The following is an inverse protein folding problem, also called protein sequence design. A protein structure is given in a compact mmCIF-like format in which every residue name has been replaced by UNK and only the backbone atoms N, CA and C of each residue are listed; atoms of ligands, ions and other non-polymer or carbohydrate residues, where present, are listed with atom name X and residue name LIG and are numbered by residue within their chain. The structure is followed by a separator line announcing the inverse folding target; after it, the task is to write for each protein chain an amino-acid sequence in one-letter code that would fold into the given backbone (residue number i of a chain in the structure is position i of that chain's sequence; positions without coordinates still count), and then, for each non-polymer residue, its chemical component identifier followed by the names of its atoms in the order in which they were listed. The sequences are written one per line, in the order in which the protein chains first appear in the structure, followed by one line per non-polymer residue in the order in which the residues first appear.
data_IF_458164747855
#
_entry.id   IF_458164747855
#
_cell.length_a   1.000
_cell.length_b   1.000
_cell.length_c   1.000
_cell.angle_alpha   90.00
_cell.angle_beta   90.00
_cell.angle_gamma   90.00
#
_symmetry.space_group_name_H-M   'P 1'
#
loop_
_entity.id
_entity.type
_entity.pdbx_description
1 polymer ?
#
# COMPACT_ATOMS: atom_id res chain seq x y z
N UNK A 1 -25.51 19.92 -14.22
CA UNK A 1 -24.31 20.32 -14.88
C UNK A 1 -22.92 20.07 -13.92
N UNK A 2 -22.20 19.23 -14.93
CA UNK A 2 -21.01 18.95 -14.22
C UNK A 2 -19.95 20.14 -14.12
N UNK A 3 -19.30 20.43 -12.66
CA UNK A 3 -18.64 21.83 -12.45
C UNK A 3 -17.28 20.77 -12.16
N UNK A 4 -16.04 20.51 -12.59
CA UNK A 4 -14.38 20.53 -12.24
C UNK A 4 -14.17 21.02 -10.84
N UNK A 5 -13.65 20.00 -10.30
CA UNK A 5 -13.20 20.90 -9.05
C UNK A 5 -11.98 21.63 -9.49
N UNK A 6 -12.22 22.91 -9.20
CA UNK A 6 -11.03 24.00 -9.46
C UNK A 6 -10.00 23.84 -8.58
N UNK A 7 -10.26 24.09 -7.03
CA UNK A 7 -9.60 24.07 -5.84
C UNK A 7 -9.94 22.83 -4.47
N UNK A 8 -9.29 22.04 -4.04
CA UNK A 8 -9.79 21.31 -3.49
C UNK A 8 -8.68 21.61 -2.22
N UNK A 9 -9.19 21.77 -0.92
CA UNK A 9 -9.10 21.84 0.59
C UNK A 9 -8.54 20.75 0.80
N UNK A 10 -7.17 20.41 1.33
CA UNK A 10 -7.05 19.63 2.26
C UNK A 10 -6.73 19.66 3.85
N UNK A 11 -6.92 18.14 4.36
CA UNK A 11 -7.07 18.54 5.55
C UNK A 11 -6.42 16.89 6.74
N UNK A 12 -6.57 17.71 7.56
CA UNK A 12 -6.24 16.06 8.07
C UNK A 12 -6.08 16.87 10.03
N UNK A 13 -6.53 15.26 10.78
CA UNK A 13 -6.83 15.48 12.17
C UNK A 13 -7.94 16.87 12.28
N UNK A 14 -8.87 16.90 11.21
CA UNK A 14 -9.69 18.39 11.39
C UNK A 14 -9.32 19.33 11.31
N UNK A 15 -7.77 19.70 11.27
CA UNK A 15 -7.04 20.80 11.20
C UNK A 15 -7.28 21.24 8.98
N UNK A 16 -7.32 22.51 8.88
CA UNK A 16 -6.75 22.91 7.55
C UNK A 16 -5.88 22.71 7.06
N UNK A 17 -5.07 22.11 6.24
CA UNK A 17 -3.34 22.07 6.23
C UNK A 17 -3.16 22.99 5.32
N UNK A 18 -3.83 22.99 3.79
CA UNK A 18 -3.72 24.12 2.73
C UNK A 18 -4.77 23.81 1.50
N UNK A 19 -4.41 24.16 0.29
CA UNK A 19 -5.67 23.83 -0.49
C UNK A 19 -4.29 23.40 -2.22
N UNK A 20 -4.85 22.86 -2.96
CA UNK A 20 -4.21 22.39 -4.37
C UNK A 20 -5.45 22.83 -4.98
N UNK A 21 -4.19 23.41 -6.38
CA UNK A 21 -5.25 24.10 -7.54
C UNK A 21 -4.35 23.98 -8.42
N UNK A 22 -4.79 24.01 -9.92
CA UNK A 22 -4.63 24.17 -11.04
C UNK A 22 -3.48 24.91 -11.32
N UNK A 23 -1.97 25.00 -11.57
CA UNK A 23 -1.33 26.19 -11.69
C UNK A 23 -1.60 26.45 -13.21
N UNK A 24 -1.97 27.71 -14.01
CA UNK A 24 -2.24 27.86 -14.85
C UNK A 24 -1.13 28.19 -15.98
N UNK A 25 0.05 28.13 -16.07
CA UNK A 25 1.45 28.17 -16.37
C UNK A 25 1.69 27.17 -17.02
N UNK A 26 1.83 26.11 -15.92
CA UNK A 26 2.82 25.17 -16.24
C UNK A 26 2.19 23.85 -15.93
N UNK A 27 0.50 23.64 -16.12
CA UNK A 27 -0.26 22.65 -16.21
C UNK A 27 -0.41 21.79 -15.37
N UNK A 28 0.33 21.70 -14.13
CA UNK A 28 0.91 20.93 -12.85
C UNK A 28 -0.10 21.87 -11.76
N UNK A 29 -0.28 20.72 -10.82
CA UNK A 29 -0.90 20.91 -9.56
C UNK A 29 -0.09 21.71 -8.53
N UNK A 30 -0.74 23.15 -7.98
CA UNK A 30 0.18 23.41 -7.03
C UNK A 30 -0.21 23.66 -5.70
N UNK A 31 0.36 23.25 -4.51
CA UNK A 31 0.17 23.02 -3.49
C UNK A 31 0.35 24.23 -2.50
N UNK A 32 -0.51 24.60 -1.54
CA UNK A 32 -0.30 26.05 -0.68
C UNK A 32 -0.49 25.59 0.81
N UNK A 33 0.42 25.63 1.57
CA UNK A 33 -0.32 25.39 3.10
C UNK A 33 -0.83 26.37 3.22
N UNK A 34 -1.93 26.50 4.47
CA UNK A 34 -2.43 26.96 5.31
C UNK A 34 -1.67 28.05 6.12
N UNK A 35 -1.52 29.36 6.35
CA UNK A 35 -0.48 29.87 7.36
C UNK A 35 -0.37 29.49 8.63
N UNK A 36 -1.71 29.36 8.90
CA UNK A 36 -1.85 28.19 10.63
C UNK A 36 -2.10 27.29 10.61
N UNK A 37 -1.69 26.42 9.63
CA UNK A 37 -0.99 25.02 9.77
C UNK A 37 0.14 25.31 9.73
N UNK A 38 1.06 25.99 8.89
CA UNK A 38 2.47 26.25 8.76
C UNK A 38 2.92 26.69 10.56
N UNK A 39 2.23 27.62 11.01
CA UNK A 39 2.47 27.80 12.88
C UNK A 39 2.26 26.63 13.37
N UNK A 40 1.96 25.60 12.95
CA UNK A 40 2.00 24.39 14.03
C UNK A 40 2.94 23.69 14.20
N UNK A 41 3.49 24.20 12.96
CA UNK A 41 5.05 23.02 13.03
C UNK A 41 4.92 21.64 12.69
N UNK A 42 3.89 21.73 12.23
CA UNK A 42 3.48 19.46 11.84
C UNK A 42 3.93 19.67 9.98
N UNK A 43 5.18 18.83 10.17
CA UNK A 43 6.10 18.54 8.98
C UNK A 43 5.02 17.17 8.06
N UNK A 44 4.37 17.64 7.28
CA UNK A 44 3.34 16.13 6.83
C UNK A 44 4.26 15.71 5.87
N UNK A 45 5.28 16.45 5.17
CA UNK A 45 5.83 15.90 3.71
C UNK A 45 7.80 16.55 3.79
N UNK A 46 8.45 16.76 4.72
CA UNK A 46 9.54 17.15 5.56
C UNK A 46 10.75 16.83 4.46
N UNK A 47 10.52 16.16 3.57
CA UNK A 47 11.82 16.10 2.37
C UNK A 47 11.64 16.60 1.06
N UNK A 48 9.87 16.85 0.96
CA UNK A 48 9.56 17.59 -0.26
C UNK A 48 8.95 18.71 -0.25
N UNK A 49 8.32 19.01 0.85
CA UNK A 49 7.33 20.14 0.70
C UNK A 49 7.24 20.42 2.75
N UNK A 50 8.72 20.79 2.84
CA UNK A 50 9.11 21.04 4.44
C UNK A 50 8.14 22.98 4.83
N UNK A 51 7.64 22.73 5.86
CA UNK A 51 7.46 23.86 6.56
C UNK A 51 7.84 25.18 6.30
N UNK A 52 9.18 25.38 5.97
CA UNK A 52 10.35 26.31 6.41
C UNK A 52 10.35 26.61 4.65
N UNK A 53 9.70 26.28 3.97
CA UNK A 53 10.11 26.41 2.21
C UNK A 53 8.38 26.84 2.08
N UNK A 54 7.62 27.03 2.85
CA UNK A 54 5.77 26.98 2.33
C UNK A 54 5.79 28.68 2.35
N UNK A 55 6.60 29.85 1.76
CA UNK A 55 6.31 30.98 1.04
C UNK A 55 6.08 31.06 0.16
N UNK A 56 5.67 29.59 -0.79
CA UNK A 56 5.15 29.76 -2.39
C UNK A 56 4.68 28.44 -2.23
N UNK A 57 3.82 28.77 -3.40
CA UNK A 57 3.21 27.43 -3.68
C UNK A 57 3.83 26.42 -4.44
N UNK A 58 3.92 24.99 -3.75
CA UNK A 58 4.73 24.02 -4.02
C UNK A 58 4.02 23.31 -5.38
N UNK A 59 4.91 23.31 -6.46
CA UNK A 59 4.59 22.75 -7.59
C UNK A 59 5.95 21.90 -8.09
N UNK A 60 5.76 20.59 -8.67
CA UNK A 60 7.09 19.59 -9.14
C UNK A 60 6.40 19.47 -10.85
N UNK A 61 7.21 19.87 -11.38
CA UNK A 61 6.63 20.11 -12.76
C UNK A 61 7.92 19.01 -14.13
N UNK A 62 8.39 18.38 -13.01
CA UNK A 62 9.81 17.50 -13.08
C UNK A 62 9.05 15.72 -12.88
N UNK A 63 7.64 15.59 -12.33
CA UNK A 63 7.13 14.76 -11.72
C UNK A 63 6.59 13.69 -12.54
N UNK A 64 6.94 12.25 -13.17
CA UNK A 64 6.13 11.87 -13.74
C UNK A 64 4.46 11.59 -13.87
N UNK A 65 3.85 12.38 -14.74
CA UNK A 65 2.20 11.98 -15.25
C UNK A 65 1.95 10.85 -14.63
N UNK A 66 2.51 9.74 -15.17
CA UNK A 66 1.76 8.62 -15.05
C UNK A 66 1.50 7.70 -13.47
N UNK A 67 2.51 8.45 -12.21
CA UNK A 67 2.49 7.77 -11.12
C UNK A 67 2.20 9.18 -10.65
N UNK A 68 2.50 10.60 -10.75
CA UNK A 68 2.21 11.68 -9.56
C UNK A 68 0.76 12.37 -10.12
N UNK A 69 0.31 12.42 -11.54
CA UNK A 69 -0.74 12.59 -11.87
C UNK A 69 -0.78 14.00 -11.73
N UNK A 70 0.90 14.77 -12.28
CA UNK A 70 0.89 15.92 -11.92
C UNK A 70 0.87 16.76 -10.56
N UNK A 71 0.23 16.27 -9.45
CA UNK A 71 0.08 16.24 -8.46
C UNK A 71 1.37 16.30 -7.45
N UNK A 72 1.91 16.95 -6.58
CA UNK A 72 2.92 17.08 -5.41
C UNK A 72 2.72 15.42 -4.80
N UNK A 73 3.67 14.60 -4.49
CA UNK A 73 4.31 13.35 -3.92
C UNK A 73 2.98 13.11 -2.86
N UNK A 74 2.97 13.89 -1.91
CA UNK A 74 2.09 13.59 -0.77
C UNK A 74 0.73 13.51 -1.22
N UNK A 75 0.41 14.28 -2.20
CA UNK A 75 -1.23 14.21 -2.70
C UNK A 75 -1.53 13.38 -3.61
N UNK A 76 -0.45 12.82 -4.36
CA UNK A 76 -0.43 11.62 -5.84
C UNK A 76 -0.32 10.36 -4.83
N UNK A 77 0.15 10.22 -3.71
CA UNK A 77 0.21 9.01 -2.72
C UNK A 77 -1.74 8.90 -1.96
N UNK A 78 -2.05 9.72 -2.19
CA UNK A 78 -3.44 9.35 -1.70
C UNK A 78 -4.60 8.70 -2.59
N UNK A 79 -4.13 9.07 -4.17
CA UNK A 79 -5.04 8.53 -4.82
C UNK A 79 -4.82 6.81 -4.94
N UNK A 80 -6.19 6.43 -5.65
CA UNK A 80 -6.28 5.02 -5.64
C UNK A 80 -5.04 4.76 -6.91
N UNK A 81 -5.26 3.24 -6.62
CA UNK A 81 -4.60 2.36 -7.90
C UNK A 81 -5.06 2.32 -9.42
N UNK A 82 -4.57 1.88 -9.92
CA UNK A 82 -4.88 1.94 -11.13
C UNK A 82 -6.98 1.44 -11.86
N UNK A 83 -7.24 0.12 -10.50
CA UNK A 83 -8.63 -0.01 -10.85
C UNK A 83 -9.56 0.82 -10.20
N UNK A 84 -8.64 1.21 -8.88
CA UNK A 84 -9.50 2.31 -8.19
C UNK A 84 -9.97 3.61 -8.99
N UNK A 85 -9.08 4.20 -9.80
CA UNK A 85 -9.34 5.43 -10.73
C UNK A 85 -10.15 4.63 -12.02
N UNK A 86 -10.37 3.53 -12.44
CA UNK A 86 -11.42 2.86 -13.22
C UNK A 86 -12.90 2.91 -12.91
N UNK A 87 -12.71 2.67 -11.85
CA UNK A 87 -14.27 2.41 -10.91
C UNK A 87 -14.42 3.92 -10.48
N UNK A 88 -13.52 4.98 -10.28
CA UNK A 88 -14.14 6.74 -10.22
C UNK A 88 -14.18 6.98 -11.50
N UNK A 89 -13.80 6.25 -12.53
CA UNK A 89 -13.86 6.69 -14.33
C UNK A 89 -15.64 6.34 -14.43
N UNK A 90 -15.74 5.11 -14.14
CA UNK A 90 -17.51 4.66 -14.56
C UNK A 90 -18.20 5.37 -13.38
N UNK A 91 -17.93 5.65 -12.16
CA UNK A 91 -19.08 6.38 -11.35
C UNK A 91 -18.98 7.90 -12.07
N UNK A 92 -17.97 8.63 -12.64
CA UNK A 92 -18.27 9.72 -13.39
C UNK A 92 -18.97 9.89 -14.24
N UNK A 93 -18.90 8.74 -15.29
CA UNK A 93 -19.33 8.30 -16.61
C UNK A 93 -20.91 8.59 -16.59
N UNK A 94 -21.64 7.78 -15.63
CA UNK A 94 -22.56 7.81 -14.54
C UNK A 94 -23.35 8.72 -14.38
N UNK A 95 -22.68 9.85 -14.19
CA UNK A 95 -23.08 11.28 -13.84
C UNK A 95 -23.30 12.28 -14.95
N UNK A 96 -22.71 11.28 -16.10
CA UNK A 96 -22.95 12.30 -17.15
C UNK A 96 -21.71 12.99 -17.44
N UNK A 97 -20.22 12.60 -17.11
CA UNK A 97 -19.12 13.16 -17.21
C UNK A 97 -18.03 12.36 -17.98
N UNK A 98 -17.83 12.91 -19.07
CA UNK A 98 -16.73 11.89 -19.97
C UNK A 98 -15.07 12.02 -18.93
N UNK A 99 -14.77 10.57 -19.30
CA UNK A 99 -13.13 10.24 -18.74
C UNK A 99 -11.93 11.68 -19.06
N UNK A 100 -12.20 12.29 -20.53
CA UNK A 100 -11.11 13.47 -20.78
C UNK A 100 -11.52 14.73 -19.45
N UNK A 101 -12.41 14.93 -19.06
CA UNK A 101 -12.36 16.24 -18.14
C UNK A 101 -12.37 15.64 -16.79
N UNK A 102 -11.95 14.28 -16.35
CA UNK A 102 -11.50 13.87 -14.68
C UNK A 102 -10.41 14.29 -14.88
N UNK A 103 -10.50 15.10 -13.62
CA UNK A 103 -9.42 15.69 -13.34
C UNK A 103 -8.43 14.89 -11.72
N UNK A 104 -7.54 15.57 -11.38
CA UNK A 104 -6.87 14.71 -10.39
C UNK A 104 -7.18 15.68 -9.17
N UNK A 105 -7.71 16.93 -9.37
CA UNK A 105 -8.64 17.63 -8.29
C UNK A 105 -10.09 16.59 -8.09
N UNK A 106 -11.08 16.24 -9.03
CA UNK A 106 -12.19 15.40 -9.01
C UNK A 106 -11.86 14.27 -8.02
N UNK A 107 -10.74 13.64 -8.89
CA UNK A 107 -10.16 12.05 -7.93
C UNK A 107 -10.01 12.42 -6.40
N UNK A 108 -9.43 13.63 -6.06
CA UNK A 108 -8.89 13.84 -4.49
C UNK A 108 -10.24 13.97 -4.04
N UNK A 109 -11.09 14.56 -4.42
CA UNK A 109 -12.80 15.14 -4.21
C UNK A 109 -13.12 13.84 -3.83
N UNK A 110 -13.23 13.23 -4.65
CA UNK A 110 -13.86 12.00 -4.47
C UNK A 110 -13.04 11.10 -3.48
N UNK A 111 -12.25 11.06 -3.39
CA UNK A 111 -11.49 10.30 -2.40
C UNK A 111 -11.93 10.45 -0.79
N UNK A 112 -12.07 11.94 -0.77
CA UNK A 112 -12.80 12.77 0.40
C UNK A 112 -12.27 12.19 1.64
N UNK A 113 -12.99 11.32 2.51
CA UNK A 113 -12.34 10.57 3.92
C UNK A 113 -12.42 9.25 3.19
N UNK A 114 -12.25 8.99 2.29
CA UNK A 114 -12.17 6.97 2.32
C UNK A 114 -10.50 6.80 1.91
N UNK A 115 -9.79 8.07 1.86
CA UNK A 115 -8.30 7.20 1.81
C UNK A 115 -7.23 6.18 2.69
N UNK A 116 -6.63 5.82 2.70
CA UNK A 116 -5.62 5.43 3.60
C UNK A 116 -4.77 6.68 4.13
N UNK A 117 -4.59 6.33 5.17
CA UNK A 117 -4.03 7.81 6.09
C UNK A 117 -4.87 8.19 6.82
N UNK A 118 -4.13 9.77 6.95
CA UNK A 118 -5.43 10.75 7.39
C UNK A 118 -5.67 11.95 6.83
N UNK A 119 -5.63 11.72 5.51
CA UNK A 119 -5.32 13.24 4.72
C UNK A 119 -6.95 13.18 4.59
N UNK A 120 -7.38 14.15 4.31
CA UNK A 120 -9.30 14.21 4.44
C UNK A 120 -9.23 15.78 2.96
N UNK A 121 -9.90 15.31 1.91
CA UNK A 121 -10.23 16.18 0.85
C UNK A 121 -11.21 17.10 0.64
N UNK A 122 -11.54 18.44 0.38
CA UNK A 122 -12.69 19.03 0.15
C UNK A 122 -12.70 19.87 -0.93
N UNK A 123 -13.63 20.09 -1.74
CA UNK A 123 -14.98 19.48 -1.41
C UNK A 123 -14.91 17.75 -1.55
N UNK A 124 -16.18 17.27 -1.02
CA UNK A 124 -16.27 15.68 -1.00
C UNK A 124 -16.79 15.55 -2.03
N UNK A 125 -16.70 14.98 -3.02
CA UNK A 125 -16.88 14.39 -4.22
C UNK A 125 -17.38 12.51 -4.05
N UNK A 126 -18.66 11.98 -5.18
CA UNK A 126 -19.32 10.58 -4.49
C UNK A 126 -20.24 10.21 -3.65
N UNK A 127 -20.43 8.96 -3.55
CA UNK A 127 -21.49 8.63 -3.30
C UNK A 127 -21.10 8.69 -1.58
N UNK A 128 -22.64 9.81 -0.95
CA UNK A 128 -22.82 9.72 0.20
C UNK A 128 -23.21 8.57 1.02
N UNK A 129 -22.15 8.26 2.30
CA UNK A 129 -22.40 7.51 3.67
C UNK A 129 -23.45 6.93 3.30
N UNK A 130 -23.72 5.47 2.63
CA UNK A 130 -25.25 5.01 3.33
C UNK A 130 -24.79 4.57 4.67
N UNK A 131 -26.13 4.38 5.31
CA UNK A 131 -26.02 4.11 6.74
C UNK A 131 -25.03 2.41 7.15
N UNK A 132 -23.90 2.88 7.82
CA UNK A 132 -22.58 1.35 7.99
C UNK A 132 -23.18 0.85 9.47
N UNK A 133 -23.96 0.19 8.75
CA UNK A 133 -25.00 -1.23 9.69
C UNK A 133 -25.24 -2.41 8.89
N UNK A 134 -24.69 -2.24 7.53
CA UNK A 134 -26.33 -3.78 7.19
C UNK A 134 -24.58 -4.80 7.53
N UNK A 135 -24.66 -5.98 7.67
CA UNK A 135 -23.27 -7.29 7.27
C UNK A 135 -23.06 -7.16 5.93
N UNK A 136 -22.07 -7.22 5.57
CA UNK A 136 -21.73 -8.32 4.50
C UNK A 136 -21.69 -9.15 4.55
N UNK A 137 -22.42 -10.42 3.31
CA UNK A 137 -21.76 -11.88 3.36
C UNK A 137 -20.13 -11.95 2.32
N UNK A 138 -19.59 -12.83 2.76
CA UNK A 138 -18.72 -12.95 2.22
C UNK A 138 -18.12 -13.57 1.13
N UNK A 139 -19.32 -14.21 0.63
CA UNK A 139 -19.82 -14.67 -0.99
C UNK A 139 -19.98 -13.52 -1.47
N UNK A 140 -20.48 -12.68 -1.17
CA UNK A 140 -21.07 -11.06 -2.08
C UNK A 140 -19.67 -10.63 -2.58
N UNK A 141 -18.98 -10.47 -1.22
CA UNK A 141 -17.34 -9.62 -1.42
C UNK A 141 -16.73 -10.65 -2.82
N UNK A 142 -16.46 -11.96 -2.30
CA UNK A 142 -15.93 -12.27 -3.32
C UNK A 142 -16.44 -12.45 -4.56
N UNK A 143 -17.69 -12.18 -5.17
CA UNK A 143 -18.41 -12.25 -6.39
C UNK A 143 -17.81 -10.54 -6.81
N UNK A 144 -18.29 -9.46 -5.95
CA UNK A 144 -17.91 -8.91 -6.44
C UNK A 144 -16.24 -8.48 -6.89
N UNK A 145 -15.43 -8.84 -6.10
CA UNK A 145 -13.62 -8.71 -6.17
C UNK A 145 -13.57 -9.56 -7.61
N UNK A 146 -14.51 -10.71 -8.30
CA UNK A 146 -14.70 -11.20 -9.14
C UNK A 146 -14.60 -10.92 -10.68
N UNK A 147 -15.93 -9.86 -10.57
CA UNK A 147 -16.21 -9.17 -11.11
C UNK A 147 -15.56 -7.75 -11.39
N UNK A 148 -14.98 -7.28 -10.53
CA UNK A 148 -13.98 -6.40 -10.67
C UNK A 148 -12.63 -6.92 -11.41
N UNK A 149 -11.92 -7.96 -11.31
CA UNK A 149 -10.84 -8.62 -11.66
C UNK A 149 -11.04 -8.71 -13.25
N UNK A 150 -12.39 -8.85 -13.63
CA UNK A 150 -13.13 -9.24 -15.14
C UNK A 150 -13.09 -8.15 -15.62
N UNK A 151 -13.01 -6.95 -15.07
CA UNK A 151 -13.43 -5.84 -15.77
C UNK A 151 -15.52 -5.80 -16.04
N UNK A 152 -16.23 -6.19 -15.12
CA UNK A 152 -17.19 -6.93 -15.43
C UNK A 152 -17.96 -5.54 -14.39
N UNK A 153 -18.09 -4.53 -14.54
CA UNK A 153 -18.70 -3.29 -13.59
C UNK A 153 -20.34 -3.70 -14.06
N UNK A 154 -20.99 -4.40 -13.59
CA UNK A 154 -22.37 -4.67 -13.67
C UNK A 154 -23.42 -3.59 -12.99
N UNK A 155 -24.57 -2.67 -12.88
CA UNK A 155 -25.04 -2.01 -12.93
C UNK A 155 -26.30 -2.11 -11.86
N UNK A 156 -26.52 -3.57 -11.54
CA UNK A 156 -28.23 -3.52 -11.18
C UNK A 156 -28.08 -3.61 -9.63
N UNK A 157 -28.88 -3.12 -8.74
CA UNK A 157 -28.96 -3.24 -7.00
C UNK A 157 -28.02 -2.53 -6.44
N UNK A 158 -28.58 -1.62 -5.66
CA UNK A 158 -28.20 -0.72 -4.69
C UNK A 158 -27.10 -1.45 -3.89
N UNK A 159 -27.13 -2.70 -3.37
CA UNK A 159 -26.08 -3.14 -2.83
C UNK A 159 -24.98 -3.35 -3.68
N UNK A 160 -24.70 -3.77 -4.81
CA UNK A 160 -23.55 -4.03 -5.33
C UNK A 160 -22.59 -2.78 -5.77
N UNK A 161 -23.83 -1.24 -5.88
CA UNK A 161 -22.24 -0.24 -5.84
C UNK A 161 -22.02 0.11 -4.54
N UNK A 162 -22.43 -0.70 -3.17
CA UNK A 162 -21.96 -0.01 -2.50
C UNK A 162 -20.49 -1.17 -2.31
N UNK A 163 -20.58 -2.34 -2.59
CA UNK A 163 -19.40 -3.32 -2.49
C UNK A 163 -18.59 -2.87 -3.68
N UNK A 164 -18.62 -2.32 -4.55
CA UNK A 164 -17.55 -2.24 -5.60
C UNK A 164 -16.65 -0.69 -4.87
N UNK A 165 -17.46 -0.03 -4.13
CA UNK A 165 -16.46 1.06 -3.55
C UNK A 165 -15.80 1.03 -2.64
N UNK A 166 -16.03 -0.44 -1.90
CA UNK A 166 -14.73 -1.00 -0.76
C UNK A 166 -13.57 -1.72 -1.07
N UNK A 167 -13.60 -2.47 -2.70
CA UNK A 167 -13.12 -3.26 -3.50
C UNK A 167 -11.88 -2.33 -4.47
N UNK A 168 -10.71 -2.65 -4.12
CA UNK A 168 -9.66 -2.16 -5.10
C UNK A 168 -8.93 -3.15 -5.38
N UNK A 169 -8.77 -2.74 -6.92
CA UNK A 169 -7.51 -3.95 -7.51
C UNK A 169 -6.57 -3.55 -7.59
N UNK A 170 -5.11 -4.23 -7.20
CA UNK A 170 -3.85 -3.50 -7.15
C UNK A 170 -3.26 -4.54 -7.99
N UNK A 171 -2.62 -4.37 -9.37
CA UNK A 171 -1.78 -4.72 -9.97
C UNK A 171 -0.70 -5.19 -9.20
N UNK A 172 -0.46 -6.54 -8.98
CA UNK A 172 0.53 -7.24 -8.37
C UNK A 172 1.31 -7.54 -9.65
N UNK A 173 2.45 -7.88 -9.06
CA UNK A 173 3.81 -8.54 -10.04
C UNK A 173 3.44 -10.21 -10.58
N UNK A 174 1.94 -10.80 -9.82
CA UNK A 174 1.64 -11.76 -10.06
C UNK A 174 0.11 -11.71 -11.07
N UNK A 175 -0.22 -10.58 -10.74
CA UNK A 175 -1.40 -10.34 -11.47
C UNK A 175 -1.89 -9.23 -10.52
N UNK A 176 -3.47 -9.56 -11.35
CA UNK A 176 -4.63 -8.67 -10.51
C UNK A 176 -5.16 -9.05 -9.26
N UNK A 177 -4.82 -8.35 -8.07
CA UNK A 177 -5.27 -9.06 -6.88
C UNK A 177 -6.33 -7.90 -5.90
N UNK A 178 -7.53 -8.65 -6.52
CA UNK A 178 -8.82 -7.56 -5.74
C UNK A 178 -8.30 -7.66 -3.76
N UNK A 179 -8.45 -6.37 -3.02
CA UNK A 179 -8.62 -6.35 -2.03
C UNK A 179 -9.46 -5.30 -1.84
N UNK A 180 -10.10 -5.35 -0.71
CA UNK A 180 -11.05 -4.49 0.09
C UNK A 180 -10.63 -3.86 1.34
N UNK A 181 -11.19 -2.81 1.87
CA UNK A 181 -11.06 -2.38 3.28
C UNK A 181 -12.06 -2.91 3.72
N UNK A 182 -12.42 -3.42 5.17
CA UNK A 182 -13.13 -3.70 5.85
C UNK A 182 -13.03 -3.72 7.23
N UNK A 183 -13.85 -3.94 8.14
CA UNK A 183 -14.98 -3.66 9.28
C UNK A 183 -15.01 -4.79 9.65
N UNK A 184 -14.19 -5.51 10.82
CA UNK A 184 -14.48 -7.06 11.20
C UNK A 184 -14.21 -7.14 12.67
N UNK A 185 -15.55 -8.18 13.34
CA UNK A 185 -15.67 -8.13 14.27
C UNK A 185 -15.39 -9.71 14.90
N UNK A 186 -13.95 -9.39 15.81
CA UNK A 186 -13.23 -10.84 15.57
C UNK A 186 -14.19 -11.89 16.80
N UNK A 187 -14.89 -11.14 17.58
CA UNK A 187 -15.59 -12.08 18.10
C UNK A 187 -17.45 -12.52 17.70
N UNK A 188 -17.47 -12.00 16.43
CA UNK A 188 -19.15 -12.79 15.70
C UNK A 188 -18.49 -13.05 14.42
N UNK A 189 -17.47 -12.80 14.12
CA UNK A 189 -17.04 -13.02 12.44
C UNK A 189 -17.38 -12.30 11.68
N UNK A 190 -18.52 -11.39 12.15
CA UNK A 190 -19.18 -10.23 10.77
C UNK A 190 -18.09 -8.95 10.11
N UNK A 191 -18.74 -8.96 8.50
CA UNK A 191 -17.50 -8.09 8.14
C UNK A 191 -18.72 -7.14 7.69
N UNK A 192 -17.87 -5.56 7.94
CA UNK A 192 -18.98 -4.49 7.24
C UNK A 192 -17.54 -3.47 6.33
N UNK A 193 -19.02 -2.54 5.76
CA UNK A 193 -17.22 -1.54 5.01
C UNK A 193 -16.81 -1.20 5.44
N UNK A 194 -15.45 -0.97 5.47
CA UNK A 194 -14.46 -0.30 6.52
C UNK A 194 -13.94 0.98 5.75
N UNK A 195 -14.59 1.85 5.11
CA UNK A 195 -13.99 2.83 4.63
C UNK A 195 -14.51 4.33 6.29
N UNK A 196 -15.59 3.91 6.21
CA UNK A 196 -15.70 5.39 7.63
C UNK A 196 -15.73 4.15 8.97
N UNK A 197 -15.96 5.14 10.36
CA UNK A 197 -15.55 4.76 11.40
C UNK A 197 -16.21 3.50 11.85
N UNK A 198 -15.44 2.58 12.68
CA UNK A 198 -16.39 1.22 13.07
C UNK A 198 -16.80 1.64 14.19
N UNK A 199 -17.81 0.60 14.52
CA UNK A 199 -18.71 0.62 15.55
C UNK A 199 -18.12 -0.01 16.66
N UNK A 200 -18.10 0.04 17.81
CA UNK A 200 -17.47 -0.92 19.01
C UNK A 200 -17.54 -2.28 18.80
N UNK A 201 -16.05 -2.76 19.71
CA UNK A 201 -16.16 -4.27 19.32
C UNK A 201 -15.60 -4.33 17.54
N UNK A 202 -15.90 -3.68 16.60
CA UNK A 202 -15.46 -3.73 15.18
C UNK A 202 -14.00 -3.03 15.13
N UNK A 203 -13.31 -3.65 13.99
CA UNK A 203 -11.81 -3.20 14.21
C UNK A 203 -11.33 -2.91 12.42
N UNK A 204 -10.58 -2.06 11.97
CA UNK A 204 -9.92 -1.63 10.53
C UNK A 204 -9.41 -2.64 10.05
N UNK A 205 -9.90 -3.79 9.13
CA UNK A 205 -8.84 -4.51 8.08
C UNK A 205 -9.23 -4.19 6.82
N UNK A 206 -8.26 -5.22 6.27
CA UNK A 206 -7.98 -5.05 4.63
C UNK A 206 -7.63 -6.46 4.60
N UNK A 207 -8.80 -7.07 3.58
CA UNK A 207 -8.98 -8.41 2.94
C UNK A 207 -8.58 -8.46 1.43
N UNK A 208 -7.47 -9.83 1.37
CA UNK A 208 -7.38 -9.33 -0.04
C UNK A 208 -7.86 -10.95 -0.36
N UNK A 209 -8.23 -10.92 -1.81
CA UNK A 209 -9.12 -12.23 -2.03
C UNK A 209 -8.01 -13.29 -2.72
N UNK A 210 -8.10 -14.34 -2.35
CA UNK A 210 -8.16 -15.63 -3.34
C UNK A 210 -9.36 -16.05 -4.23
N UNK A 211 -8.72 -16.56 -5.18
CA UNK A 211 -9.69 -17.71 -6.34
C UNK A 211 -9.79 -16.23 -7.63
N UNK A 212 -9.48 -14.69 -7.39
CA UNK A 212 -10.03 -14.32 -8.22
C UNK A 212 -9.40 -13.99 -9.25
N UNK A 213 -8.29 -14.54 -10.01
CA UNK A 213 -7.28 -14.51 -11.27
C UNK A 213 -8.31 -14.14 -12.75
N UNK A 214 -7.79 -14.14 -13.24
CA UNK A 214 -8.11 -13.89 -14.93
C UNK A 214 -8.40 -14.93 -16.14
N UNK A 215 -7.69 -16.19 -15.87
CA UNK A 215 -8.34 -17.62 -15.93
C UNK A 215 -9.31 -18.30 -15.73
N UNK A 216 -10.18 -18.49 -16.80
CA UNK A 216 -11.68 -18.40 -17.28
C UNK A 216 -12.46 -20.13 -16.44
N UNK A 217 -10.95 -20.33 -15.40
CA UNK A 217 -11.52 -21.57 -14.50
C UNK A 217 -11.90 -21.44 -13.49
N UNK A 218 -13.42 -20.96 -12.65
CA UNK A 218 -13.94 -20.69 -11.90
C UNK A 218 -13.42 -21.35 -10.72
N UNK A 219 -12.94 -20.89 -10.02
CA UNK A 219 -13.01 -21.06 -8.24
C UNK A 219 -11.87 -21.76 -7.33
N UNK A 220 -11.10 -22.58 -8.40
CA UNK A 220 -9.86 -22.84 -7.03
C UNK A 220 -9.25 -22.30 -6.81
N UNK A 221 -8.33 -22.25 -5.58
CA UNK A 221 -7.53 -21.38 -4.78
C UNK A 221 -6.36 -21.82 -5.16
N UNK A 222 -5.37 -20.09 -5.75
CA UNK A 222 -4.11 -20.35 -6.43
C UNK A 222 -3.10 -20.44 -5.07
N UNK A 223 -3.56 -20.30 -3.81
CA UNK A 223 -2.76 -20.22 -2.72
C UNK A 223 -2.72 -19.06 -2.01
N UNK A 224 -2.42 -18.13 -2.98
CA UNK A 224 -2.28 -16.79 -2.62
C UNK A 224 -1.86 -16.43 -1.28
N UNK A 225 -3.12 -16.30 -0.80
CA UNK A 225 -3.96 -15.79 0.57
C UNK A 225 -2.83 -17.09 1.77
N UNK A 226 -3.05 -18.07 1.33
CA UNK A 226 -1.97 -19.13 2.25
C UNK A 226 -0.61 -18.80 2.31
N UNK A 227 -0.39 -18.29 0.60
CA UNK A 227 1.17 -18.17 0.81
C UNK A 227 2.14 -16.66 1.65
N UNK A 228 1.10 -15.73 1.40
CA UNK A 228 0.92 -14.43 2.02
C UNK A 228 0.94 -14.62 3.43
N UNK A 229 0.22 -15.48 3.87
CA UNK A 229 -0.10 -15.47 5.52
C UNK A 229 1.29 -16.32 5.93
N UNK A 230 2.01 -17.76 5.37
CA UNK A 230 3.01 -18.03 5.69
C UNK A 230 3.95 -17.29 5.37
N UNK A 231 4.43 -16.11 4.96
CA UNK A 231 5.63 -15.17 4.67
C UNK A 231 4.98 -14.37 5.50
N UNK A 232 4.02 -13.74 6.37
CA UNK A 232 3.65 -12.78 7.43
C UNK A 232 4.16 -13.97 8.32
N UNK A 233 3.97 -15.28 8.60
CA UNK A 233 4.31 -16.04 9.67
C UNK A 233 6.24 -16.12 9.88
N UNK A 234 6.50 -16.11 8.69
CA UNK A 234 8.21 -16.31 8.10
C UNK A 234 9.18 -14.91 8.90
N UNK A 235 7.82 -13.89 8.17
CA UNK A 235 8.99 -12.59 8.79
C UNK A 235 8.54 -11.96 10.00
N UNK A 236 7.55 -12.42 10.41
CA UNK A 236 7.71 -12.57 11.80
C UNK A 236 8.64 -13.07 13.07
N UNK A 237 8.37 -14.12 12.39
CA UNK A 237 9.44 -15.19 13.07
C UNK A 237 11.22 -14.61 12.78
N UNK A 238 11.51 -14.02 11.76
CA UNK A 238 12.93 -13.07 11.64
C UNK A 238 12.65 -12.23 12.11
N UNK A 239 11.63 -11.67 12.63
CA UNK A 239 11.80 -10.21 13.39
C UNK A 239 11.33 -9.37 13.14
N UNK A 240 10.78 -9.23 12.00
CA UNK A 240 10.04 -8.53 11.57
C UNK A 240 8.85 -7.91 11.58
N UNK A 241 8.46 -6.24 11.71
CA UNK A 241 7.78 -5.81 12.82
C UNK A 241 6.09 -5.77 11.53
N UNK A 242 5.35 -6.89 12.01
CA UNK A 242 4.27 -6.95 10.78
C UNK A 242 2.41 -6.33 11.97
N UNK A 243 1.58 -6.00 11.00
CA UNK A 243 0.76 -5.91 11.79
C UNK A 243 -0.20 -7.10 12.07
N UNK A 244 -0.79 -7.64 13.03
CA UNK A 244 -1.87 -9.13 12.64
C UNK A 244 -2.59 -9.18 11.76
N UNK A 245 -1.98 -10.72 10.90
CA UNK A 245 -2.51 -10.63 9.80
C UNK A 245 -3.43 -12.49 10.45
N UNK A 246 -4.70 -12.69 9.17
CA UNK A 246 -5.34 -13.79 9.26
C UNK A 246 -5.32 -14.38 8.31
N UNK A 247 -6.31 -15.18 8.17
CA UNK A 247 -6.70 -16.38 7.16
C UNK A 247 -8.59 -16.37 7.13
N UNK A 248 -8.95 -15.66 6.43
CA UNK A 248 -10.53 -16.18 6.20
C UNK A 248 -10.88 -17.43 5.57
N UNK A 249 -11.02 -18.22 5.94
CA UNK A 249 -11.29 -19.58 4.88
C UNK A 249 -12.69 -20.13 4.66
N UNK A 250 -13.32 -20.33 2.99
CA UNK A 250 -14.17 -20.46 2.76
C UNK A 250 -14.52 -21.51 1.55
N UNK A 251 -15.29 -22.05 1.56
CA UNK A 251 -15.16 -22.83 0.32
C UNK A 251 -14.11 -23.14 -0.41
N UNK A 252 -12.90 -23.64 0.77
CA UNK A 252 -11.68 -24.31 -0.12
C UNK A 252 -10.66 -23.02 -0.15
N UNK A 253 -11.01 -21.51 -0.31
CA UNK A 253 -10.37 -20.65 -0.38
C UNK A 253 -9.84 -20.17 0.97
N UNK A 254 -8.27 -19.35 1.18
CA UNK A 254 -8.21 -19.12 1.75
C UNK A 254 -7.76 -16.97 1.83
N UNK A 255 -8.94 -16.35 2.16
CA UNK A 255 -8.45 -14.78 1.98
C UNK A 255 -7.49 -14.89 2.84
N UNK A 256 -6.53 -13.50 2.53
CA UNK A 256 -5.39 -13.34 3.39
C UNK A 256 -5.97 -11.68 4.00
N UNK A 257 -6.15 -11.77 5.28
CA UNK A 257 -6.48 -10.49 6.21
C UNK A 257 -5.53 -9.58 6.77
N UNK A 258 -5.33 -8.54 6.68
CA UNK A 258 -4.19 -7.43 7.98
C UNK A 258 -4.87 -6.55 8.26
N UNK A 259 -4.25 -6.34 9.37
CA UNK A 259 -4.69 -5.12 10.37
C UNK A 259 -4.73 -4.20 9.80
N UNK A 260 -5.00 -3.05 9.30
CA UNK A 260 -4.47 -1.52 9.18
C UNK A 260 -3.91 -1.05 10.47
N UNK A 261 -2.45 -0.93 9.60
CA UNK A 261 -1.65 0.14 10.75
C UNK A 261 -1.85 1.63 10.75
N UNK A 262 -2.76 1.97 10.46
CA UNK A 262 -2.92 3.72 9.70
C UNK A 262 -4.81 4.25 10.60
N UNK A 263 -4.58 3.16 11.63
CA UNK A 263 -5.75 3.01 12.95
C UNK A 263 -5.34 2.71 13.73
N UNK A 264 -5.55 3.28 14.86
CA UNK A 264 -5.53 2.71 16.00
C UNK A 264 -7.45 3.41 16.46
N UNK A 265 -7.96 2.45 16.62
CA UNK A 265 -9.18 2.50 17.03
C UNK A 265 -9.85 3.14 15.89
N UNK A 266 -10.34 4.40 15.82
CA UNK A 266 -10.99 5.35 14.32
C UNK A 266 -9.95 6.47 14.43
N UNK A 267 -8.99 6.52 15.18
CA UNK A 267 -7.81 7.45 15.10
C UNK A 267 -7.09 7.42 13.92
N UNK A 268 -7.06 8.23 12.91
CA UNK A 268 -6.23 8.05 11.67
C UNK A 268 -4.96 8.33 11.78
N UNK A 269 -3.65 7.77 11.16
CA UNK A 269 -2.10 8.31 10.88
C UNK A 269 -2.12 8.63 9.83
N UNK A 270 -1.26 9.88 9.90
CA UNK A 270 -0.64 10.46 8.03
C UNK A 270 0.25 9.19 7.80
N UNK A 271 -0.25 8.98 6.61
CA UNK A 271 0.99 7.78 5.75
C UNK A 271 1.33 8.19 4.46
N UNK A 272 2.70 8.10 4.48
CA UNK A 272 3.09 8.35 2.90
C UNK A 272 4.34 6.87 2.46
N UNK A 273 4.04 6.43 1.38
CA UNK A 273 4.84 5.90 1.06
C UNK A 273 6.11 6.08 1.02
N UNK A 274 7.36 5.40 0.54
CA UNK A 274 8.57 6.08 0.04
C UNK A 274 8.71 7.00 -1.08
N UNK A 275 7.72 6.36 -1.90
CA UNK A 275 7.03 6.52 -3.50
C UNK A 275 6.48 8.23 -3.25
N UNK A 276 5.76 8.53 -2.47
CA UNK A 276 5.19 9.61 -2.15
C UNK A 276 6.04 10.39 -1.13
N UNK A 277 6.88 10.35 -0.31
CA UNK A 277 7.41 10.93 0.59
C UNK A 277 8.87 11.41 -0.04
N UNK A 278 9.85 10.80 -0.91
CA UNK A 278 10.96 10.98 -1.43
C UNK A 278 10.73 11.11 -3.07
N UNK A 279 9.64 11.29 -3.63
CA UNK A 279 9.62 11.06 -4.63
C UNK A 279 10.30 10.03 -5.78
N UNK A 280 10.38 8.90 -5.49
CA UNK A 280 11.25 7.49 -5.84
C UNK A 280 10.09 7.18 -6.84
N UNK A 281 9.71 7.05 -8.08
CA UNK A 281 8.80 6.36 -9.13
C UNK A 281 8.76 5.36 -8.89
N UNK A 282 8.31 4.56 -8.40
CA UNK A 282 7.86 3.12 -8.81
C UNK A 282 7.72 2.51 -9.98
N UNK A 283 7.22 3.29 -10.63
CA UNK A 283 6.89 2.83 -12.30
C UNK A 283 8.46 2.74 -13.03
N UNK A 284 9.65 3.46 -12.76
CA UNK A 284 11.06 3.72 -13.19
C UNK A 284 11.73 2.64 -12.59
N UNK A 285 11.33 0.78 -13.70
CA UNK A 285 12.03 0.14 -13.32
C UNK A 285 13.69 0.04 -12.96
N UNK A 286 14.32 -0.75 -12.36
CA UNK A 286 16.09 -0.90 -12.06
C UNK A 286 16.33 0.58 -12.18
N UNK A 287 16.00 1.36 -11.57
CA UNK A 287 16.35 2.88 -10.75
C UNK A 287 16.55 3.20 -9.76
N UNK A 288 16.15 2.47 -8.44
CA UNK A 288 15.83 2.42 -7.49
C UNK A 288 17.40 1.80 -6.05
N UNK A 289 17.74 1.96 -5.26
CA UNK A 289 18.53 1.94 -4.20
C UNK A 289 18.00 1.50 -3.23
N UNK A 290 17.90 0.06 -2.65
CA UNK A 290 17.63 0.23 -0.94
C UNK A 290 18.24 1.73 -0.14
N UNK A 291 19.64 1.86 -0.40
CA UNK A 291 20.02 3.27 0.15
C UNK A 291 19.35 4.48 0.43
N UNK A 292 18.61 4.59 -0.75
CA UNK A 292 17.42 5.59 -0.83
C UNK A 292 16.29 5.77 0.65
N UNK A 293 16.23 4.25 0.79
CA UNK A 293 15.55 3.68 1.98
C UNK A 293 16.25 4.32 3.34
N UNK A 294 17.27 3.74 3.18
CA UNK A 294 17.76 4.27 4.75
C UNK A 294 18.17 5.51 4.80
N UNK A 295 18.67 6.16 3.50
CA UNK A 295 18.88 7.96 3.59
C UNK A 295 17.68 7.91 3.99
N UNK A 296 16.24 7.94 3.35
CA UNK A 296 14.97 8.84 4.03
C UNK A 296 15.01 8.45 5.86
N UNK A 297 15.21 7.00 5.97
CA UNK A 297 14.83 6.91 7.68
C UNK A 297 15.92 7.97 8.07
N UNK A 298 17.38 8.19 7.54
CA UNK A 298 18.44 9.29 8.28
C UNK A 298 17.76 10.50 8.30
N UNK A 299 17.08 11.22 7.19
CA UNK A 299 16.76 12.40 7.43
C UNK A 299 15.58 12.48 8.12
N UNK A 300 14.89 11.36 8.15
CA UNK A 300 13.22 11.68 9.05
C UNK A 300 14.09 11.34 10.68
N UNK A 301 14.98 11.32 10.90
CA UNK A 301 15.68 10.65 12.01
C UNK A 301 14.83 9.57 12.85
N UNK A 302 14.56 8.39 12.11
CA UNK A 302 13.78 7.41 13.17
C UNK A 302 15.27 6.69 13.80
N UNK A 303 16.56 7.09 14.06
CA UNK A 303 17.14 6.30 14.77
C UNK A 303 17.66 4.99 14.22
N UNK A 304 18.32 4.27 14.94
CA UNK A 304 19.27 2.51 14.67
C UNK A 304 18.15 1.54 14.29
N UNK A 305 17.11 1.28 15.41
CA UNK A 305 16.25 0.58 15.58
C UNK A 305 15.71 0.63 13.88
N UNK A 306 14.98 1.69 13.46
CA UNK A 306 14.38 1.53 12.20
C UNK A 306 15.27 1.32 10.98
N UNK A 307 16.28 1.35 10.77
CA UNK A 307 17.68 1.25 10.05
C UNK A 307 17.71 -0.23 9.86
N UNK A 308 17.93 -1.08 10.99
CA UNK A 308 17.83 -2.21 11.41
C UNK A 308 16.96 -3.08 11.04
N UNK A 309 15.91 -2.58 11.51
CA UNK A 309 14.14 -3.22 10.75
C UNK A 309 14.30 -2.86 9.70
N UNK A 310 14.42 -2.07 9.18
CA UNK A 310 14.77 -1.58 7.22
C UNK A 310 15.91 -2.73 6.33
N UNK A 311 16.95 -2.80 7.18
CA UNK A 311 17.86 -4.09 6.64
C UNK A 311 17.13 -5.02 6.89
N UNK A 312 16.64 -5.68 7.51
CA UNK A 312 16.04 -6.94 8.27
C UNK A 312 15.09 -7.25 7.01
N UNK A 313 14.22 -6.06 6.35
CA UNK A 313 13.49 -6.49 5.62
C UNK A 313 13.80 -6.79 4.20
N UNK A 314 15.17 -5.28 3.76
CA UNK A 314 15.89 -5.85 2.20
C UNK A 314 16.44 -7.50 2.42
N UNK A 315 17.26 -7.62 3.73
CA UNK A 315 17.45 -8.90 3.85
C UNK A 315 16.57 -10.12 3.24
N UNK A 316 15.10 -9.87 4.18
CA UNK A 316 14.50 -10.88 4.21
C UNK A 316 13.72 -11.20 2.84
N UNK A 317 13.34 -10.08 2.12
CA UNK A 317 13.11 -9.99 0.80
C UNK A 317 13.79 -10.57 -0.39
N UNK A 318 15.30 -10.38 -0.38
CA UNK A 318 16.66 -11.05 -1.06
C UNK A 318 16.25 -12.35 -0.92
N UNK A 319 16.26 -12.92 0.30
CA UNK A 319 16.72 -14.38 0.82
C UNK A 319 15.40 -14.96 0.52
N UNK A 320 14.36 -14.45 0.76
CA UNK A 320 12.96 -14.91 0.50
C UNK A 320 12.20 -14.88 -1.04
N UNK A 321 13.16 -14.15 -1.79
CA UNK A 321 12.31 -14.08 -3.12
C UNK A 321 11.54 -13.26 -3.10
N UNK A 322 11.40 -12.08 -2.60
CA UNK A 322 10.41 -11.22 -2.37
C UNK A 322 10.87 -9.84 -3.55
N UNK A 323 10.30 -10.28 -4.82
CA UNK A 323 11.27 -9.11 -5.34
C UNK A 323 9.96 -8.01 -6.05
N UNK A 324 9.02 -8.20 -5.30
CA UNK A 324 8.06 -7.24 -5.53
C UNK A 324 8.71 -5.39 -4.41
N UNK A 325 9.70 -5.49 -4.03
CA UNK A 325 10.18 -4.66 -3.02
C UNK A 325 10.23 -3.07 -3.44
N UNK A 326 9.27 -2.69 -4.40
CA UNK A 326 9.16 -1.17 -4.58
C UNK A 326 8.51 -0.46 -3.91
N UNK A 327 9.31 1.12 -3.97
CA UNK A 327 8.73 2.14 -3.77
C UNK A 327 7.93 2.83 -2.73
N UNK A 328 6.71 1.58 -3.25
CA UNK A 328 5.37 1.80 -2.85
C UNK A 328 5.02 1.31 -1.39
N UNK A 329 5.78 -0.41 -1.33
CA UNK A 329 5.74 -1.43 -0.47
C UNK A 329 6.80 -0.74 0.81
N UNK A 330 6.63 0.23 0.80
CA UNK A 330 7.60 0.92 2.11
C UNK A 330 7.22 2.23 2.68
N UNK A 331 6.73 2.56 3.46
CA UNK A 331 6.07 3.18 4.12
C UNK A 331 5.84 4.18 5.49
N UNK A 332 5.83 5.28 5.60
CA UNK A 332 5.93 5.71 7.10
C UNK A 332 5.04 6.51 7.60
N UNK A 333 4.95 6.74 8.89
CA UNK A 333 3.81 6.86 9.40
C UNK A 333 3.95 8.10 10.79
N UNK A 334 2.92 8.90 10.43
CA UNK A 334 3.35 10.48 11.61
C UNK A 334 2.01 10.22 12.36
N UNK A 335 1.53 10.21 13.36
CA UNK A 335 0.67 10.04 14.30
C UNK A 335 0.35 11.59 15.17
N UNK A 336 -0.85 12.21 15.10
CA UNK A 336 -1.15 13.63 15.91
C UNK A 336 -0.60 13.91 17.01
N UNK A 337 0.72 15.11 16.92
CA UNK A 337 1.36 14.88 18.00
C UNK A 337 2.64 14.26 18.04
N UNK A 338 2.98 13.51 17.35
CA UNK A 338 3.81 12.14 17.09
C UNK A 338 5.19 12.59 16.64
N UNK A 339 6.11 11.25 16.34
CA UNK A 339 7.50 11.50 15.48
C UNK A 339 6.90 10.73 14.27
N UNK A 340 7.61 11.00 13.28
CA UNK A 340 7.93 9.64 12.01
C UNK A 340 8.57 9.09 12.41
N UNK A 341 7.50 7.31 12.10
CA UNK A 341 8.12 5.76 12.03
C UNK A 341 7.93 4.89 10.96
N UNK A 342 8.49 3.91 10.93
CA UNK A 342 8.58 3.43 9.83
C UNK A 342 7.37 2.33 10.50
N UNK A 343 6.36 2.13 9.19
CA UNK A 343 5.19 1.42 9.63
C UNK A 343 5.76 0.05 9.77
N UNK A 344 4.85 -1.01 10.31
CA UNK A 344 4.48 -2.57 9.84
C UNK A 344 4.97 -2.83 8.53
N UNK A 345 5.75 -4.03 8.62
CA UNK A 345 5.94 -4.25 6.96
C UNK A 345 4.69 -4.48 6.34
N UNK A 346 4.25 -4.26 5.05
CA UNK A 346 3.10 -5.19 4.46
C UNK A 346 3.04 -5.64 3.02
N UNK A 347 2.62 -6.13 2.47
CA UNK A 347 2.49 -7.22 0.64
C UNK A 347 3.69 -7.75 1.04
N UNK A 348 4.17 -8.79 1.69
CA UNK A 348 4.99 -9.54 2.27
C UNK A 348 4.76 -10.78 1.81
N UNK A 349 5.23 -11.65 0.23
CA UNK A 349 4.95 -12.40 -0.14
C UNK A 349 6.28 -13.14 -0.75
N UNK A 350 5.96 -14.67 -1.36
CA UNK A 350 6.86 -14.63 -2.72
C UNK A 350 6.11 -14.34 -4.35
N UNK A 351 7.43 -13.64 -4.17
CA UNK A 351 6.55 -12.72 -5.76
C UNK A 351 8.39 -12.52 -6.73
N UNK A 352 8.46 -13.59 -7.29
CA UNK A 352 9.09 -14.24 -8.17
C UNK A 352 8.59 -14.98 -9.72
N UNK A 353 9.12 -14.15 -10.52
CA UNK A 353 8.83 -14.31 -11.74
C UNK A 353 9.53 -14.18 -13.35
N UNK A 354 10.35 -15.53 -13.18
CA UNK A 354 11.53 -15.10 -14.63
C UNK A 354 11.21 -14.57 -15.95
N UNK A 355 9.44 -14.65 -16.20
CA UNK A 355 8.98 -14.30 -17.49
C UNK A 355 8.15 -13.28 -16.82
N UNK A 356 7.90 -12.66 -15.63
CA UNK A 356 7.52 -11.46 -15.37
C UNK A 356 7.67 -9.85 -16.15
N UNK A 357 6.81 -9.29 -16.00
CA UNK A 357 7.56 -7.71 -16.64
C UNK A 357 7.86 -7.08 -15.39
N UNK A 358 7.73 -7.61 -14.07
CA UNK A 358 8.16 -6.36 -13.10
C UNK A 358 8.60 -7.59 -12.10
N UNK A 359 8.35 -8.85 -11.58
CA UNK A 359 9.38 -9.64 -10.38
C UNK A 359 10.38 -10.67 -11.07
N UNK A 360 11.02 -10.09 -12.23
CA UNK A 360 11.61 -10.86 -12.56
C UNK A 360 13.24 -10.95 -12.09
N UNK A 361 13.59 -9.93 -11.59
CA UNK A 361 14.28 -9.27 -10.59
C UNK A 361 13.66 -8.33 -9.35
N UNK A 362 14.35 -8.45 -8.10
CA UNK A 362 14.13 -6.91 -7.20
C UNK A 362 13.99 -5.88 -7.69
N UNK A 363 12.49 -5.01 -7.27
CA UNK A 363 12.48 -3.85 -8.11
C UNK A 363 13.33 -2.57 -7.72
N UNK A 364 13.97 -2.89 -5.65
CA UNK A 364 14.86 -2.06 -5.29
C UNK A 364 16.11 -2.99 -5.75
N UNK A 365 17.32 -2.08 -5.92
CA UNK A 365 19.12 -2.56 -6.20
C UNK A 365 19.32 -2.89 -4.85
N UNK A 366 20.57 -3.51 -4.57
CA UNK A 366 21.38 -3.70 -3.54
C UNK A 366 22.43 -3.81 -3.97
N UNK A 367 23.26 -2.78 -3.19
CA UNK A 367 24.34 -2.53 -3.81
C UNK A 367 24.55 -2.11 -5.08
N UNK A 368 23.67 -2.08 -6.09
CA UNK A 368 23.48 -1.59 -7.56
C UNK A 368 23.01 -2.85 -7.94
N UNK A 369 22.87 -3.95 -7.37
CA UNK A 369 22.48 -5.14 -8.43
C UNK A 369 20.78 -5.33 -7.94
N UNK A 370 20.39 -5.45 -8.94
CA UNK A 370 18.41 -6.60 -8.82
C UNK A 370 18.66 -7.60 -8.85
N UNK A 371 19.37 -8.00 -9.09
CA UNK A 371 19.25 -10.10 -9.17
C UNK A 371 20.94 -10.71 -8.55
N UNK A 372 20.59 -12.00 -8.59
CA UNK A 372 22.23 -12.48 -8.41
C UNK A 372 22.86 -11.64 -6.95
N UNK A 373 22.04 -11.13 -5.85
CA UNK A 373 22.16 -10.30 -4.46
C UNK A 373 22.97 -10.94 -3.64
N UNK A 374 23.99 -10.58 -3.49
CA UNK A 374 24.61 -11.84 -2.60
C UNK A 374 25.40 -11.06 -0.90
N UNK A 375 25.68 -12.00 -0.21
CA UNK A 375 25.85 -11.84 1.26
C UNK A 375 26.93 -10.26 0.95
N UNK A 376 28.04 -10.24 0.31
CA UNK A 376 28.87 -9.24 0.53
C UNK A 376 27.84 -7.77 0.04
N UNK A 377 27.00 -8.33 -0.66
CA UNK A 377 26.28 -6.70 -1.42
C UNK A 377 25.48 -6.23 0.05
N UNK A 378 24.75 -7.41 0.72
CA UNK A 378 23.99 -6.64 1.79
C UNK A 378 24.83 -6.29 2.52
N UNK A 379 26.10 -6.35 3.14
CA UNK A 379 26.78 -6.35 3.81
C UNK A 379 27.19 -4.88 3.80
N UNK A 380 27.82 -4.66 2.45
CA UNK A 380 28.21 -3.16 1.91
C UNK A 380 27.31 -2.13 2.40
N UNK A 381 26.07 -2.09 1.59
CA UNK A 381 24.99 -1.68 2.47
C UNK A 381 25.08 -1.20 4.01
N UNK A 382 24.91 -2.41 4.70
CA UNK A 382 24.96 -1.94 6.19
C UNK A 382 25.74 -1.51 6.36
N UNK A 383 27.33 -1.52 6.38
CA UNK A 383 28.30 -1.05 6.56
C UNK A 383 28.42 0.51 5.60
N UNK A 384 28.10 0.95 5.01
CA UNK A 384 27.54 2.47 4.12
C UNK A 384 26.61 3.16 5.67
N UNK A 385 25.87 2.19 5.75
CA UNK A 385 25.03 3.00 6.56
C UNK A 385 24.63 2.76 8.43
N UNK A 386 26.24 2.75 8.76
CA UNK A 386 26.30 1.93 9.97
C UNK A 386 25.65 0.84 10.65
N UNK A 387 24.91 0.10 10.11
CA UNK A 387 24.07 -1.14 10.58
C UNK A 387 24.82 -2.41 11.24
N UNK A 388 25.49 -2.30 12.55
CA UNK A 388 26.57 -2.95 12.64
C UNK A 388 25.66 -4.47 13.11
N UNK A 389 24.91 -4.93 13.04
CA UNK A 389 24.01 -5.92 13.61
C UNK A 389 23.93 -6.69 12.36
N UNK A 390 24.35 -6.35 10.87
CA UNK A 390 23.71 -7.09 9.92
C UNK A 390 24.68 -8.02 9.44
N UNK A 391 25.11 -8.51 10.12
CA UNK A 391 25.60 -10.42 10.25
C UNK A 391 25.05 -10.76 10.66
N UNK A 392 24.60 -10.74 12.22
CA UNK A 392 23.37 -11.37 12.98
C UNK A 392 22.07 -12.04 12.22
N UNK A 393 21.34 -10.38 11.74
CA UNK A 393 19.78 -10.08 10.67
C UNK A 393 20.07 -11.09 9.76
N UNK A 394 21.37 -10.90 8.95
CA UNK A 394 21.31 -12.07 7.48
C UNK A 394 21.56 -13.58 8.26
N UNK A 395 22.12 -13.76 9.34
CA UNK A 395 22.20 -15.20 9.54
C UNK A 395 20.62 -15.44 10.27
N UNK A 396 19.87 -14.79 11.13
CA UNK A 396 18.71 -15.05 11.62
C UNK A 396 17.73 -15.03 10.52
N UNK A 397 17.71 -14.34 9.69
CA UNK A 397 16.72 -14.61 8.40
C UNK A 397 17.05 -15.04 7.51
N UNK A 398 18.40 -16.16 7.46
CA UNK A 398 18.88 -16.97 6.44
C UNK A 398 18.31 -18.32 7.06
N UNK A 399 18.51 -18.67 8.62
CA UNK A 399 18.05 -19.71 9.59
C UNK A 399 16.49 -19.37 9.05
N UNK A 400 15.54 -18.80 9.56
CA UNK A 400 14.26 -18.26 9.18
C UNK A 400 13.33 -19.34 8.10
N UNK A 401 14.56 -18.47 7.12
CA UNK A 401 13.75 -18.75 5.31
C UNK A 401 13.86 -20.32 5.32
N UNK A 402 15.04 -20.45 5.74
CA UNK A 402 15.57 -22.48 5.35
C UNK A 402 14.37 -23.01 6.45
N UNK A 403 13.43 -22.68 7.09
CA UNK A 403 12.43 -23.29 7.69
C UNK A 403 11.14 -22.68 7.00
N UNK A 404 10.91 -22.29 5.96
CA UNK A 404 9.80 -22.44 5.12
C UNK A 404 8.91 -23.74 5.09
N UNK A 405 9.34 -24.92 5.07
CA UNK A 405 8.53 -25.94 4.89
C UNK A 405 7.66 -26.14 6.07
N UNK A 406 7.54 -25.39 7.44
CA UNK A 406 7.47 -25.17 8.43
C UNK A 406 5.96 -24.50 8.39
N UNK A 407 6.27 -23.09 8.28
CA UNK A 407 5.64 -22.02 7.88
C UNK A 407 4.40 -22.29 6.80
N UNK A 408 4.38 -22.55 5.98
CA UNK A 408 3.87 -23.22 4.71
C UNK A 408 3.13 -24.21 5.12
N UNK A 409 3.28 -25.00 5.97
CA UNK A 409 2.87 -26.33 6.69
C UNK A 409 1.75 -25.91 7.57
N UNK A 410 2.45 -24.57 8.43
CA UNK A 410 1.02 -23.74 9.43
C UNK A 410 -0.42 -23.57 8.59
N UNK A 411 0.63 -22.61 7.59
CA UNK A 411 -0.63 -22.14 6.48
C UNK A 411 -1.45 -22.92 5.68
N UNK A 412 -1.42 -24.23 5.81
CA UNK A 412 -1.96 -25.39 4.45
C UNK A 412 -1.74 -24.75 2.93
N UNK A 413 -0.35 -24.65 2.99
CA UNK A 413 -0.40 -24.02 1.52
C UNK A 413 0.47 -25.58 0.57
N UNK A 414 -0.40 -25.47 -0.21
CA UNK A 414 0.23 -26.62 -1.14
C UNK A 414 1.49 -27.59 -1.30
N UNK A 415 1.46 -28.78 -1.16
CA UNK A 415 3.07 -29.47 -1.40
C UNK A 415 3.85 -29.21 -2.93
N UNK A 416 2.69 -28.47 -3.49
CA UNK A 416 3.73 -28.40 -5.01
C UNK A 416 4.25 -26.58 -5.08
N UNK A 417 3.44 -25.90 -4.47
CA UNK A 417 3.85 -24.36 -4.01
C UNK A 417 4.89 -24.47 -3.08
N UNK A 418 4.78 -25.31 -2.01
CA UNK A 418 5.95 -25.55 -0.74
C UNK A 418 7.08 -25.79 -1.96
N UNK A 419 7.40 -26.82 -2.91
CA UNK A 419 8.60 -27.19 -3.60
C UNK A 419 8.81 -26.04 -4.41
N UNK A 420 7.90 -25.48 -5.16
CA UNK A 420 8.66 -24.50 -5.93
C UNK A 420 8.64 -23.22 -5.48
N UNK A 421 8.19 -22.20 -4.02
CA UNK A 421 8.96 -21.57 -3.97
C UNK A 421 10.12 -21.67 -3.42
N UNK A 422 10.45 -22.99 -2.46
CA UNK A 422 11.48 -23.30 -1.55
C UNK A 422 12.91 -23.25 -2.63
N UNK A 423 12.77 -23.61 -3.77
CA UNK A 423 13.73 -23.23 -5.03
C UNK A 423 14.38 -22.04 -5.56
N UNK A 424 13.53 -20.91 -5.03
CA UNK A 424 14.17 -19.91 -4.86
C UNK A 424 14.14 -18.90 -3.64
N UNK A 425 14.42 -19.78 -2.80
CA UNK A 425 14.91 -19.07 -1.21
C UNK A 425 16.68 -19.26 -1.52
N UNK A 426 17.29 -18.38 -0.91
CA UNK A 426 18.71 -18.22 -0.88
C UNK A 426 18.92 -18.89 0.75
N UNK A 427 20.64 -19.22 0.73
CA UNK A 427 20.97 -19.05 2.16
C UNK A 427 22.28 -18.43 1.85
N UNK A 428 22.36 -16.90 3.06
CA UNK A 428 22.95 -16.31 2.88
C UNK A 428 23.90 -16.39 4.24
N UNK A 429 23.36 -17.43 4.82
CA UNK A 429 23.77 -17.55 7.01
C UNK A 429 25.89 -17.08 6.63
N UNK A 430 26.56 -17.91 5.62
CA UNK A 430 27.71 -17.46 5.71
C UNK A 430 28.50 -16.71 4.84
#
# INVERSE_FOLDING_TARGET
MYTPVSVVEVRIWRKAVGAVARDPRLGYYAFEYQPAFVRSGIELAPLTMPLTAANEPFVFADLPELTYRRLPGMLADALPDDFGNALIDAWMAREGVAKSQITSLDRLAYMGKRGMGALEFKPALGPKASKPSTAIELSALVEGARRAVQGEIDTDAHGQAALAQIIQVGTSAGGARAKAVISWNPATGEIRAGQFDVQAGFEHWLIKFDGVGIDERLGVSQDYGRIEYAYHLMACAAGITMSPCRLLEEHGRAHFMTKRFDRDGNAKHHVQTLCGLAHLDYRHKATHDVSQLLLTIDRLGLGYDAKEEAFRRIAFNVIAANCDDHTKNVSFLLREDGAWELVPAYDVTYAYNPKGEWTYQHLMSVNGKFAAISRDDLLAVADRFGVGTAPQVLQHVSETVSSWPDFATQANVTGSEVTRIKEHHQDLSR
#
